data_IF_646929810741
#
_entry.id   IF_646929810741
#
_cell.length_a   1.000
_cell.length_b   1.000
_cell.length_c   1.000
_cell.angle_alpha   90.00
_cell.angle_beta   90.00
_cell.angle_gamma   90.00
#
_symmetry.space_group_name_H-M   'P 1'
#
loop_
_entity.id
_entity.type
_entity.pdbx_description
1 polymer ?
#
# COMPACT_ATOMS: atom_id res chain seq x y z
N UNK A 1 -3.00 -22.73 -23.38
CA UNK A 1 -1.88 -22.96 -22.21
C UNK A 1 -2.39 -21.32 -21.50
N UNK A 2 -2.87 -21.82 -20.50
CA UNK A 2 -3.02 -20.08 -19.63
C UNK A 2 -1.82 -19.44 -19.46
N UNK A 3 -1.29 -18.72 -19.94
CA UNK A 3 -0.28 -18.11 -19.53
C UNK A 3 -0.38 -17.21 -17.89
N UNK A 4 -0.11 -18.08 -17.41
CA UNK A 4 0.44 -17.97 -15.91
C UNK A 4 1.13 -16.86 -16.02
N UNK A 5 0.57 -15.54 -16.39
CA UNK A 5 1.19 -14.19 -16.04
C UNK A 5 0.25 -13.79 -14.40
N UNK A 6 1.67 -14.82 -13.46
CA UNK A 6 1.62 -14.30 -12.09
C UNK A 6 2.38 -12.63 -12.22
N UNK A 7 1.94 -12.04 -12.59
CA UNK A 7 2.88 -11.02 -12.99
C UNK A 7 3.48 -10.90 -12.19
N UNK A 8 4.64 -10.42 -12.62
CA UNK A 8 6.05 -9.83 -11.71
C UNK A 8 5.45 -9.04 -11.04
N UNK A 9 5.66 -9.77 -9.68
CA UNK A 9 5.56 -8.52 -8.14
C UNK A 9 6.44 -8.08 -7.81
N UNK A 10 7.72 -7.08 -8.43
CA UNK A 10 9.18 -7.08 -7.63
C UNK A 10 8.81 -6.70 -6.24
N UNK A 11 8.12 -5.42 -6.44
CA UNK A 11 7.75 -4.40 -5.33
C UNK A 11 7.24 -5.50 -3.76
N UNK A 12 6.14 -6.06 -4.28
CA UNK A 12 5.89 -7.05 -3.37
C UNK A 12 7.11 -8.08 -2.37
N UNK A 13 7.87 -8.70 -4.02
CA UNK A 13 8.99 -9.65 -3.45
C UNK A 13 9.64 -8.82 -2.36
N UNK A 14 10.14 -7.70 -2.85
CA UNK A 14 10.90 -6.77 -2.01
C UNK A 14 10.67 -6.75 -0.98
N UNK A 15 9.25 -6.58 -0.70
CA UNK A 15 8.55 -5.97 0.84
C UNK A 15 8.67 -7.29 1.54
N UNK A 16 7.70 -8.33 0.87
CA UNK A 16 8.34 -9.60 1.45
C UNK A 16 9.37 -10.29 2.14
N UNK A 17 10.54 -10.61 1.40
CA UNK A 17 11.98 -10.56 1.51
C UNK A 17 12.40 -9.84 2.60
N UNK A 18 12.00 -8.42 3.08
CA UNK A 18 12.27 -7.25 4.02
C UNK A 18 11.99 -7.74 4.98
N UNK A 19 10.30 -8.18 4.91
CA UNK A 19 9.83 -8.66 5.83
C UNK A 19 10.30 -9.85 6.75
N UNK A 20 10.93 -10.66 5.76
CA UNK A 20 11.02 -12.32 6.21
C UNK A 20 12.48 -11.94 7.07
N UNK A 21 13.58 -11.12 6.16
CA UNK A 21 14.88 -11.13 6.34
C UNK A 21 15.46 -10.20 6.63
N UNK A 22 14.57 -9.14 6.79
CA UNK A 22 15.27 -7.92 7.33
C UNK A 22 16.49 -6.95 6.39
N UNK A 23 16.38 -7.98 4.90
CA UNK A 23 17.34 -7.14 4.17
C UNK A 23 16.59 -7.59 2.43
N UNK A 24 16.78 -6.96 1.42
CA UNK A 24 16.63 -6.70 -0.12
C UNK A 24 17.95 -6.99 -0.71
N UNK A 25 18.77 -7.90 -1.81
CA UNK A 25 19.21 -8.31 -2.46
C UNK A 25 19.39 -7.06 -3.51
N UNK A 26 18.33 -6.29 -3.95
CA UNK A 26 18.22 -5.42 -5.28
C UNK A 26 17.81 -4.22 -4.71
N UNK A 27 17.75 -3.70 -5.95
CA UNK A 27 17.01 -1.75 -5.42
C UNK A 27 16.21 -1.98 -6.40
N UNK A 28 14.74 -1.38 -5.44
CA UNK A 28 13.60 -1.16 -6.58
C UNK A 28 13.85 0.14 -7.36
N UNK A 29 13.61 -0.43 -8.48
CA UNK A 29 13.90 0.73 -9.52
C UNK A 29 12.69 1.19 -10.21
N UNK A 30 12.22 2.45 -10.25
CA UNK A 30 10.96 2.63 -11.00
C UNK A 30 11.36 3.21 -12.21
N UNK A 31 11.27 2.56 -13.23
CA UNK A 31 11.41 3.49 -14.76
C UNK A 31 9.76 3.89 -15.07
N UNK A 32 10.30 4.79 -15.59
CA UNK A 32 9.46 5.88 -16.52
C UNK A 32 9.95 6.42 -17.40
N UNK A 33 8.41 6.46 -19.02
CA UNK A 33 9.20 6.98 -20.12
C UNK A 33 9.53 8.24 -20.16
N UNK A 34 9.04 8.94 -19.80
CA UNK A 34 9.35 10.51 -19.25
C UNK A 34 10.43 11.05 -18.52
N UNK A 35 10.82 10.56 -17.55
CA UNK A 35 11.76 10.50 -16.25
C UNK A 35 12.99 9.65 -16.54
N UNK A 36 13.83 10.42 -15.68
CA UNK A 36 14.86 9.77 -15.28
C UNK A 36 14.15 8.40 -14.13
N UNK A 37 15.22 7.25 -14.33
CA UNK A 37 14.97 5.85 -13.04
C UNK A 37 14.77 6.58 -11.82
N UNK A 38 14.24 5.95 -10.50
CA UNK A 38 14.37 6.52 -9.46
C UNK A 38 14.48 5.59 -8.84
N UNK A 39 15.10 5.06 -7.70
CA UNK A 39 15.30 4.21 -6.89
C UNK A 39 14.74 4.36 -5.33
N UNK A 40 14.08 3.72 -4.94
CA UNK A 40 13.02 3.50 -3.92
C UNK A 40 13.60 2.19 -2.79
N UNK A 41 14.75 3.07 -1.76
CA UNK A 41 15.12 2.22 -0.89
C UNK A 41 14.24 1.52 0.16
N UNK A 42 13.94 -0.05 0.37
CA UNK A 42 13.09 -0.89 0.77
C UNK A 42 12.95 -0.29 1.86
N UNK A 43 14.33 -0.26 3.18
CA UNK A 43 13.79 0.36 3.97
C UNK A 43 12.73 1.51 4.49
N UNK A 44 12.88 2.17 3.59
CA UNK A 44 11.83 3.17 3.47
C UNK A 44 10.16 3.30 3.48
N UNK A 45 9.97 2.03 2.68
CA UNK A 45 8.76 1.03 3.17
C UNK A 45 7.91 0.83 4.48
N UNK A 46 9.01 0.89 5.09
CA UNK A 46 8.70 0.29 6.61
C UNK A 46 9.35 1.21 7.23
N UNK A 47 9.13 2.08 6.92
CA UNK A 47 9.37 3.18 8.65
C UNK A 47 8.14 3.66 9.06
N UNK A 48 8.80 4.03 10.29
CA UNK A 48 8.02 4.50 11.69
C UNK A 48 7.02 5.56 11.57
N UNK A 49 6.20 5.75 12.11
CA UNK A 49 5.30 7.02 12.05
C UNK A 49 6.39 8.81 12.31
N UNK A 50 7.27 8.66 13.39
CA UNK A 50 8.28 9.28 13.39
C UNK A 50 9.09 9.84 12.36
N UNK A 51 9.65 8.53 11.73
CA UNK A 51 10.60 8.50 10.08
C UNK A 51 9.72 9.16 9.01
N UNK A 52 8.39 9.33 9.28
CA UNK A 52 7.46 9.87 8.13
C UNK A 52 7.54 11.21 7.37
N UNK A 53 7.78 11.68 6.50
CA UNK A 53 7.18 13.06 6.09
C UNK A 53 6.46 13.85 7.25
N UNK A 54 6.37 14.64 6.69
CA UNK A 54 5.44 15.83 8.11
C UNK A 54 3.99 15.25 7.44
N UNK A 55 3.70 15.37 5.61
CA UNK A 55 2.98 15.42 5.10
C UNK A 55 1.94 14.11 5.58
N UNK A 56 2.71 12.76 5.56
CA UNK A 56 1.82 11.69 5.90
C UNK A 56 1.69 11.94 6.93
N UNK A 57 2.46 12.43 8.19
CA UNK A 57 1.84 12.33 9.39
C UNK A 57 0.79 13.07 9.78
N UNK A 58 0.83 14.53 9.11
CA UNK A 58 -0.41 14.94 8.93
C UNK A 58 -1.89 14.17 8.59
N UNK A 59 -1.47 13.82 7.44
CA UNK A 59 -2.94 12.74 6.51
C UNK A 59 -2.97 11.95 7.49
N UNK A 60 -2.30 11.10 8.44
CA UNK A 60 -2.82 10.33 9.77
C UNK A 60 -3.67 10.91 10.62
N UNK A 61 -2.95 11.79 10.85
CA UNK A 61 -3.82 12.98 12.07
C UNK A 61 -5.08 12.75 11.71
N UNK A 62 -5.34 13.22 10.76
CA UNK A 62 -7.12 13.47 10.17
C UNK A 62 -7.88 12.47 9.88
N UNK A 63 -7.13 11.00 10.09
CA UNK A 63 -8.21 10.17 9.83
C UNK A 63 -8.68 9.91 10.83
N UNK A 64 -10.43 9.62 11.44
CA UNK A 64 -11.35 9.63 11.72
C UNK A 64 -12.21 8.23 11.41
N UNK A 65 -12.32 7.80 12.54
CA UNK A 65 -13.59 6.47 12.46
C UNK A 65 -12.62 5.32 11.98
N UNK A 66 -13.60 4.03 11.22
CA UNK A 66 -13.16 3.33 10.31
C UNK A 66 -12.32 3.72 9.08
N UNK A 67 -11.22 3.54 9.06
CA UNK A 67 -10.00 4.09 8.19
C UNK A 67 -9.75 2.68 6.95
N UNK A 68 -10.32 2.86 5.76
CA UNK A 68 -9.20 2.46 4.04
C UNK A 68 -8.05 2.91 3.88
N UNK A 69 -6.95 1.86 4.11
CA UNK A 69 -5.73 2.10 3.16
C UNK A 69 -5.33 1.45 2.33
N UNK A 70 -5.69 2.64 1.30
CA UNK A 70 -5.59 1.77 -0.30
C UNK A 70 -4.16 1.75 -0.97
N UNK A 71 -3.85 0.53 -1.47
CA UNK A 71 -2.55 0.40 -1.96
C UNK A 71 -1.81 0.59 -0.82
N UNK A 72 -1.56 -0.55 0.17
CA UNK A 72 -0.97 -0.31 1.40
C UNK A 72 0.13 -0.85 1.52
N UNK A 73 0.63 -1.94 0.76
CA UNK A 73 2.02 -2.09 0.51
C UNK A 73 2.74 -2.72 1.37
N UNK A 74 3.90 -2.24 2.46
CA UNK A 74 4.26 -2.59 3.69
C UNK A 74 3.38 -2.68 4.68
N UNK A 75 2.74 -1.72 4.15
CA UNK A 75 1.50 -1.63 5.64
C UNK A 75 2.15 -0.59 6.79
N UNK A 76 3.08 0.37 6.76
CA UNK A 76 3.48 1.30 7.50
C UNK A 76 2.56 2.42 7.76
N UNK A 77 1.47 2.99 6.94
CA UNK A 77 0.23 3.71 7.49
C UNK A 77 -0.79 3.12 8.69
N UNK A 78 -0.97 1.82 8.14
CA UNK A 78 -2.18 0.86 8.49
C UNK A 78 -1.53 0.48 10.10
N UNK A 79 -0.33 0.15 10.12
CA UNK A 79 0.71 -0.14 11.58
C UNK A 79 0.93 1.23 12.61
N UNK A 80 1.06 2.74 11.84
CA UNK A 80 0.34 3.80 12.43
C UNK A 80 -0.67 4.33 13.07
N UNK A 81 -1.43 3.83 12.15
CA UNK A 81 -3.37 4.04 12.88
C UNK A 81 -3.15 2.82 13.87
N UNK A 82 -3.21 1.60 13.43
CA UNK A 82 -3.37 0.37 14.53
C UNK A 82 -2.82 0.93 16.18
N UNK A 83 -1.89 1.55 16.16
CA UNK A 83 -0.41 2.01 17.06
C UNK A 83 -1.59 3.24 17.65
N UNK A 84 -1.99 3.96 17.29
CA UNK A 84 -3.16 5.49 17.30
C UNK A 84 -4.76 4.49 18.06
N UNK A 85 -4.42 3.14 17.78
CA UNK A 85 -5.99 2.89 18.27
C UNK A 85 -6.88 3.12 17.39
N UNK A 86 -6.93 3.04 15.84
CA UNK A 86 -7.86 3.12 15.06
C UNK A 86 -8.10 1.77 14.41
N UNK A 87 -9.46 1.56 13.97
CA UNK A 87 -9.43 0.65 13.24
C UNK A 87 -9.32 0.92 11.43
N UNK A 88 -8.89 0.21 11.25
CA UNK A 88 -8.26 0.03 9.56
C UNK A 88 -8.27 -1.53 9.15
N UNK A 89 -8.20 -0.87 7.70
CA UNK A 89 -8.88 -2.41 6.87
C UNK A 89 -7.84 -1.83 5.48
N UNK A 90 -6.89 -2.73 5.63
CA UNK A 90 -5.07 -2.48 4.37
C UNK A 90 -5.57 -3.36 3.93
N UNK A 91 -5.65 -3.06 2.24
CA UNK A 91 -5.76 -3.65 1.19
C UNK A 91 -5.30 -3.07 -0.33
N UNK A 92 -4.43 -4.03 -0.95
CA UNK A 92 -3.76 -3.99 -2.21
C UNK A 92 -3.70 -5.19 -2.99
N UNK A 93 -2.97 -4.81 -4.01
CA UNK A 93 -3.50 -6.30 -5.22
C UNK A 93 -2.40 -7.19 -4.76
N UNK A 94 -1.23 -6.98 -4.61
CA UNK A 94 -0.18 -7.74 -3.80
C UNK A 94 -0.44 -8.76 -2.67
N UNK A 95 -0.89 -10.10 -3.63
CA UNK A 95 -0.96 -11.17 -2.30
C UNK A 95 0.56 -11.49 -1.71
N UNK A 96 1.89 -10.99 -2.00
CA UNK A 96 3.10 -10.91 -1.49
C UNK A 96 3.61 -9.65 -0.56
N UNK A 97 2.75 -8.39 -0.74
CA UNK A 97 2.79 -6.95 -0.52
C UNK A 97 1.56 -7.48 1.24
N UNK A 98 0.57 -8.22 0.85
CA UNK A 98 -0.40 -8.51 1.95
C UNK A 98 0.08 -9.58 2.79
N UNK A 99 0.96 -10.90 2.63
CA UNK A 99 1.47 -11.67 3.38
C UNK A 99 2.80 -10.89 4.37
N UNK A 100 3.32 -9.91 4.02
CA UNK A 100 3.87 -9.20 4.77
C UNK A 100 2.97 -8.56 5.65
N UNK A 101 2.61 -7.92 5.16
CA UNK A 101 1.72 -6.93 5.69
C UNK A 101 0.88 -7.50 7.19
N UNK A 102 0.43 -8.57 6.88
CA UNK A 102 -0.04 -9.69 7.89
C UNK A 102 1.09 -10.33 8.99
N UNK A 103 2.39 -10.40 8.43
CA UNK A 103 3.57 -11.11 9.03
C UNK A 103 3.82 -9.42 10.40
N UNK A 104 3.32 -8.43 9.40
CA UNK A 104 3.46 -7.44 10.86
C UNK A 104 2.84 -7.30 11.63
N UNK A 105 2.22 -7.92 11.39
CA UNK A 105 0.74 -7.17 12.04
C UNK A 105 -0.23 -6.51 11.95
N UNK A 106 -0.87 -6.15 11.08
CA UNK A 106 -2.06 -5.41 10.15
C UNK A 106 -3.35 -6.79 10.46
N UNK A 107 -3.94 -6.53 11.01
CA UNK A 107 -5.22 -7.04 11.54
C UNK A 107 -5.94 -7.58 10.33
N UNK A 108 -6.11 -7.04 9.92
CA UNK A 108 -7.07 -6.64 8.44
C UNK A 108 -6.31 -6.45 7.17
N UNK A 109 -5.50 -7.21 6.94
CA UNK A 109 -4.73 -6.55 5.58
C UNK A 109 -5.12 -8.06 4.56
N UNK A 110 -5.91 -7.42 3.54
CA UNK A 110 -6.19 -8.08 2.30
C UNK A 110 -6.03 -7.55 0.83
N UNK A 111 -5.74 -9.34 0.26
CA UNK A 111 -6.20 -9.07 -0.51
C UNK A 111 -6.98 -8.39 -2.20
N UNK A 112 -7.18 -7.12 -2.82
CA UNK A 112 -8.18 -7.04 -3.05
C UNK A 112 -8.18 -5.58 -4.53
N UNK A 113 -8.56 -5.74 -5.13
CA UNK A 113 -8.98 -4.94 -6.32
C UNK A 113 -10.11 -3.89 -5.78
N UNK A 114 -9.61 -2.73 -5.85
CA UNK A 114 -10.94 -1.31 -4.89
C UNK A 114 -11.74 -0.87 -6.12
N UNK A 115 -11.64 -1.61 -7.90
CA UNK A 115 -12.23 -1.55 -8.53
C UNK A 115 -13.54 -2.21 -8.57
N UNK A 116 -12.88 -3.62 -8.86
CA UNK A 116 -14.09 -4.74 -8.76
C UNK A 116 -14.39 -5.24 -7.63
N UNK A 117 -13.86 -5.22 -6.87
CA UNK A 117 -13.89 -6.16 -5.13
C UNK A 117 -14.90 -5.51 -4.20
N UNK A 118 -15.67 -6.42 -3.74
CA UNK A 118 -16.49 -6.08 -2.47
C UNK A 118 -15.46 -5.60 -1.11
N UNK A 119 -15.45 -4.86 -0.32
CA UNK A 119 -14.57 -4.40 0.33
C UNK A 119 -15.91 -4.58 2.07
N UNK A 120 -15.19 -4.82 3.02
CA UNK A 120 -16.03 -5.25 4.15
C UNK A 120 -16.62 -4.06 4.75
N UNK A 121 -17.67 -3.64 5.05
CA UNK A 121 -18.45 -2.35 5.62
C UNK A 121 -17.91 -1.48 4.43
N UNK A 122 -18.14 -0.38 5.29
CA UNK A 122 -18.17 1.29 4.75
C UNK A 122 -16.76 1.89 6.07
N UNK A 123 -16.39 2.93 5.34
CA UNK A 123 -15.24 3.10 5.85
C UNK A 123 -15.64 5.07 6.28
N UNK A 124 -15.09 6.17 7.07
CA UNK A 124 -15.15 6.93 7.63
C UNK A 124 -14.43 7.96 7.15
N UNK A 125 -12.65 7.19 6.40
CA UNK A 125 -11.81 7.60 6.18
C UNK A 125 -10.68 6.59 5.14
N UNK A 126 -11.02 7.18 3.98
CA UNK A 126 -9.74 6.69 2.70
C UNK A 126 -8.85 7.12 2.25
N UNK A 127 -7.57 6.65 2.85
CA UNK A 127 -6.16 7.18 2.40
C UNK A 127 -5.68 6.41 1.05
N UNK A 128 -5.26 7.48 0.26
CA UNK A 128 -4.85 7.27 -0.65
C UNK A 128 -3.00 7.91 -0.84
N UNK A 129 -2.03 7.44 -0.43
CA UNK A 129 -0.81 8.00 0.09
C UNK A 129 0.40 7.63 -1.19
N UNK A 130 0.81 7.91 -1.51
CA UNK A 130 2.37 7.70 -2.26
C UNK A 130 1.80 7.62 -3.14
N UNK A 131 1.11 8.59 -4.09
CA UNK A 131 0.58 8.52 -5.69
C UNK A 131 -0.40 7.53 -5.52
N UNK A 132 -1.09 7.26 -4.53
CA UNK A 132 -2.43 6.38 -4.45
C UNK A 132 -3.41 6.44 -5.48
N UNK A 133 -4.06 7.85 -5.48
CA UNK A 133 -4.79 8.18 -6.76
C UNK A 133 -4.23 7.75 -8.13
N UNK A 134 -2.56 7.30 -7.98
CA UNK A 134 -2.40 6.37 -9.39
C UNK A 134 -3.14 5.24 -9.61
N UNK A 135 -3.34 4.61 -8.70
CA UNK A 135 -4.40 3.55 -9.10
C UNK A 135 -5.42 3.49 -9.99
N UNK A 136 -5.99 4.71 -10.27
CA UNK A 136 -6.91 4.81 -11.17
C UNK A 136 -6.18 4.52 -12.65
N UNK A 137 -5.06 4.88 -13.20
CA UNK A 137 -3.68 4.35 -14.49
C UNK A 137 -4.14 5.33 -15.26
N UNK A 138 -5.53 6.44 -15.30
CA UNK A 138 -5.83 7.14 -16.50
C UNK A 138 -6.95 8.17 -15.59
N UNK A 139 -6.70 9.59 -16.10
CA UNK A 139 -7.49 10.58 -15.69
C UNK A 139 -8.98 10.12 -16.15
N UNK A 140 -9.80 9.17 -16.89
CA UNK A 140 -10.83 8.85 -17.13
C UNK A 140 -11.58 7.81 -16.18
N UNK A 141 -10.28 7.22 -15.64
CA UNK A 141 -10.76 6.19 -14.68
C UNK A 141 -10.48 6.90 -13.31
N UNK A 142 -10.43 7.36 -13.36
CA UNK A 142 -10.53 8.47 -11.69
C UNK A 142 -11.76 9.06 -11.19
N UNK A 143 -13.08 9.50 -11.77
CA UNK A 143 -14.10 9.04 -11.29
C UNK A 143 -14.44 7.80 -11.03
N UNK A 144 -14.07 6.83 -11.42
CA UNK A 144 -14.56 5.68 -11.31
C UNK A 144 -14.13 5.39 -9.84
N UNK A 145 -12.79 5.44 -9.71
CA UNK A 145 -12.27 5.41 -8.02
C UNK A 145 -12.92 6.12 -6.60
N UNK A 146 -12.99 7.53 -7.57
CA UNK A 146 -13.75 8.04 -6.51
C UNK A 146 -15.22 7.99 -5.84
N UNK A 147 -15.68 7.10 -6.68
CA UNK A 147 -17.18 6.74 -6.56
C UNK A 147 -17.47 5.31 -5.50
N UNK A 148 -16.40 4.66 -5.82
CA UNK A 148 -15.96 3.41 -5.17
C UNK A 148 -16.32 3.40 -3.50
#
# INVERSE_FOLDING_TARGET
MPHDHAAADPMGQAILDYATEGKHHHPLVVHSPDFDDDVIPVPYLFRTLSDMPRLEQQALSLCRGRVLDVGAGAGCHSLALQTAGKEVVSVDISPLSTQARQMRGVKQALVADIFSDELPGSFDTILLLMNGLGIAGTLQRLPLLLRR
#
